data_IF_013424178414
#
_entry.id   IF_013424178414
#
_cell.length_a   1.000
_cell.length_b   1.000
_cell.length_c   1.000
_cell.angle_alpha   90.00
_cell.angle_beta   90.00
_cell.angle_gamma   90.00
#
_symmetry.space_group_name_H-M   'P 1'
#
loop_
_entity.id
_entity.type
_entity.pdbx_description
1 polymer ?
#
# COMPACT_ATOMS: atom_id res chain seq x y z
N UNK A 1 -13.88 5.48 -7.02
CA UNK A 1 -13.03 5.07 -8.30
C UNK A 1 -12.21 3.97 -7.22
N UNK A 2 -11.74 3.22 -7.87
CA UNK A 2 -10.98 2.05 -7.00
C UNK A 2 -9.49 2.79 -7.59
N UNK A 3 -8.73 3.03 -6.40
CA UNK A 3 -7.05 3.17 -6.97
C UNK A 3 -6.76 2.01 -8.05
N UNK A 4 -5.52 2.28 -8.68
CA UNK A 4 -5.13 1.48 -9.58
C UNK A 4 -3.89 2.24 -10.28
N UNK A 5 -2.71 1.36 -9.96
CA UNK A 5 -1.44 1.60 -10.45
C UNK A 5 -1.54 1.25 -11.83
N UNK A 6 -0.25 1.77 -12.54
CA UNK A 6 0.05 1.79 -14.22
C UNK A 6 0.88 -0.34 -14.05
N UNK A 7 0.74 -0.35 -15.62
CA UNK A 7 1.27 -1.63 -15.53
C UNK A 7 2.47 -2.21 -15.48
N UNK A 8 3.37 -1.00 -14.84
CA UNK A 8 4.93 -1.02 -14.70
C UNK A 8 4.93 0.09 -13.66
N UNK A 9 5.26 -0.66 -12.33
CA UNK A 9 5.74 0.36 -11.18
C UNK A 9 6.91 0.53 -10.33
N UNK A 10 7.09 1.33 -9.98
CA UNK A 10 8.48 2.08 -9.24
C UNK A 10 8.13 1.83 -7.74
N UNK A 11 9.32 2.02 -7.03
CA UNK A 11 8.91 2.18 -5.34
C UNK A 11 8.94 4.14 -5.82
N UNK A 12 8.25 4.46 -5.10
CA UNK A 12 7.68 6.00 -5.09
C UNK A 12 6.20 6.01 -5.73
N UNK A 13 5.70 5.46 -6.20
CA UNK A 13 4.60 5.71 -6.98
C UNK A 13 3.71 5.46 -5.94
N UNK A 14 2.16 6.24 -6.41
CA UNK A 14 1.16 6.04 -5.44
C UNK A 14 -0.04 6.69 -6.04
N UNK A 15 -1.06 6.18 -5.64
CA UNK A 15 -2.50 6.93 -5.81
C UNK A 15 -3.62 7.29 -4.70
N UNK A 16 -4.11 8.31 -5.11
CA UNK A 16 -4.58 9.12 -4.05
C UNK A 16 -6.03 8.34 -4.04
N UNK A 17 -7.07 8.62 -2.59
CA UNK A 17 -7.88 8.27 -2.47
C UNK A 17 -8.73 9.32 -1.85
N UNK A 18 -9.86 9.74 -2.11
CA UNK A 18 -11.24 11.06 -1.24
C UNK A 18 -11.83 10.48 -0.34
N UNK A 19 -12.17 10.44 0.68
CA UNK A 19 -13.14 9.52 1.57
C UNK A 19 -14.47 10.47 2.46
N UNK A 20 -15.05 11.83 1.56
CA UNK A 20 -15.55 12.94 2.65
C UNK A 20 -14.60 13.98 2.57
N UNK A 21 -14.18 14.01 3.91
CA UNK A 21 -12.86 15.17 4.31
C UNK A 21 -11.59 13.86 4.71
N UNK A 22 -11.36 13.22 4.46
CA UNK A 22 -10.60 11.93 4.69
C UNK A 22 -10.10 12.16 3.37
N UNK A 23 -8.68 12.04 2.68
CA UNK A 23 -7.61 12.08 2.47
C UNK A 23 -6.68 10.63 2.14
N UNK A 24 -6.48 9.71 1.71
CA UNK A 24 -5.53 8.90 1.60
C UNK A 24 -4.85 8.54 0.47
N UNK A 25 -3.48 8.35 0.91
CA UNK A 25 -2.19 7.96 -0.07
C UNK A 25 -2.23 6.69 -0.02
N UNK A 26 -1.90 5.62 -1.03
CA UNK A 26 -1.63 4.41 -1.46
C UNK A 26 0.07 4.69 -1.80
N UNK A 27 1.15 4.57 -1.50
CA UNK A 27 2.20 4.80 -1.41
C UNK A 27 2.88 3.16 -1.84
N UNK A 28 3.45 2.58 -2.78
CA UNK A 28 4.28 1.73 -3.51
C UNK A 28 6.26 2.07 -2.68
N UNK A 29 6.45 0.95 -1.32
CA UNK A 29 7.60 1.22 -0.96
C UNK A 29 8.50 -0.20 -1.67
N UNK A 30 9.57 0.25 -1.28
CA UNK A 30 10.39 -0.73 -1.73
C UNK A 30 10.81 -1.97 -0.79
N UNK A 31 10.73 -3.34 -1.07
CA UNK A 31 10.91 -4.35 0.17
C UNK A 31 12.23 -4.68 -0.34
N UNK A 32 13.27 -4.22 1.03
CA UNK A 32 14.48 -4.60 0.84
C UNK A 32 14.87 -6.19 1.68
N UNK A 33 13.72 -6.50 2.71
CA UNK A 33 14.08 -7.83 3.57
C UNK A 33 13.52 -9.16 2.56
N UNK A 34 12.32 -8.91 2.13
CA UNK A 34 11.71 -10.15 1.44
C UNK A 34 12.66 -10.72 -0.20
N UNK A 35 12.72 -12.03 -0.09
CA UNK A 35 13.63 -11.94 -1.40
C UNK A 35 12.45 -13.60 -1.63
N UNK A 36 12.76 -14.06 -2.95
CA UNK A 36 12.42 -15.27 -3.88
C UNK A 36 12.93 -16.24 -3.36
N UNK A 37 14.07 -16.39 -2.33
CA UNK A 37 14.76 -17.46 -1.94
C UNK A 37 13.70 -17.58 -0.38
N UNK A 38 13.10 -17.12 0.20
CA UNK A 38 11.81 -17.08 1.31
C UNK A 38 10.77 -18.24 0.59
N UNK A 39 10.68 -18.45 -0.16
CA UNK A 39 9.27 -19.12 -0.64
C UNK A 39 10.01 -20.38 -2.04
N UNK A 40 9.13 -21.34 -1.71
CA UNK A 40 9.37 -22.40 -2.54
C UNK A 40 8.77 -22.51 -4.12
N UNK A 41 7.49 -21.54 -4.52
CA UNK A 41 6.94 -21.34 -5.41
C UNK A 41 7.47 -20.59 -6.33
N UNK A 42 8.57 -19.96 -6.38
CA UNK A 42 9.44 -19.30 -7.35
C UNK A 42 10.04 -20.42 -8.65
N UNK A 43 10.58 -20.74 -9.70
CA UNK A 43 11.63 -21.08 -10.58
C UNK A 43 13.03 -20.36 -10.46
N UNK A 44 13.54 -20.96 -11.13
CA UNK A 44 15.03 -20.58 -11.49
C UNK A 44 14.85 -19.04 -11.87
N UNK A 45 13.52 -19.52 -13.40
CA UNK A 45 13.94 -18.08 -13.95
C UNK A 45 13.19 -16.85 -13.74
N UNK A 46 12.37 -17.60 -12.64
CA UNK A 46 11.62 -16.39 -11.93
C UNK A 46 12.35 -15.38 -11.04
N UNK A 47 13.47 -15.99 -10.36
CA UNK A 47 14.76 -16.02 -9.50
C UNK A 47 15.83 -14.96 -10.08
N UNK A 48 16.14 -15.63 -11.60
CA UNK A 48 17.45 -14.70 -12.49
C UNK A 48 16.26 -13.14 -12.85
N UNK A 49 15.37 -13.14 -13.10
CA UNK A 49 14.56 -11.90 -13.44
C UNK A 49 14.59 -11.08 -11.91
N UNK A 50 13.84 -11.83 -11.25
CA UNK A 50 14.68 -10.71 -9.75
C UNK A 50 15.64 -10.09 -9.82
N UNK A 51 16.51 -11.17 -9.87
CA UNK A 51 18.27 -10.63 -9.94
C UNK A 51 18.64 -9.62 -10.63
N UNK A 52 17.60 -9.25 -12.29
CA UNK A 52 17.92 -8.53 -13.23
C UNK A 52 17.25 -7.28 -12.92
N UNK A 53 16.62 -7.37 -11.87
CA UNK A 53 15.61 -5.84 -11.77
C UNK A 53 14.30 -5.79 -12.00
N UNK A 54 13.73 -7.33 -12.73
CA UNK A 54 12.71 -7.17 -14.01
C UNK A 54 11.65 -7.04 -13.20
N UNK A 55 11.74 -7.30 -11.80
CA UNK A 55 10.76 -7.77 -10.63
C UNK A 55 10.78 -7.45 -9.29
N UNK A 56 9.99 -6.78 -8.75
CA UNK A 56 11.00 -6.92 -7.35
C UNK A 56 10.01 -7.07 -6.10
N UNK A 57 10.20 -6.90 -4.39
CA UNK A 57 9.08 -6.89 -3.42
C UNK A 57 8.46 -5.96 -3.22
N UNK A 58 7.75 -5.30 -2.99
CA UNK A 58 7.54 -4.12 -2.16
C UNK A 58 6.41 -4.08 -1.45
N UNK A 59 6.06 -2.92 -0.62
CA UNK A 59 4.98 -2.52 0.35
C UNK A 59 4.06 -1.69 -0.34
N UNK A 60 2.53 -1.92 -0.26
CA UNK A 60 1.74 -0.73 -0.37
C UNK A 60 1.39 -0.48 1.20
N UNK A 61 1.89 1.28 1.61
CA UNK A 61 1.43 1.92 2.75
C UNK A 61 0.53 2.77 2.37
N UNK A 62 -0.33 2.62 3.14
CA UNK A 62 -1.44 4.22 3.32
C UNK A 62 -1.15 4.95 4.20
N UNK A 63 -0.66 6.39 3.95
CA UNK A 63 -0.89 7.25 4.21
C UNK A 63 -2.84 7.92 4.63
N UNK A 64 -2.54 8.69 5.63
CA UNK A 64 -4.29 9.56 6.02
C UNK A 64 -4.09 10.68 6.57
N UNK A 65 -5.08 11.77 6.28
CA UNK A 65 -5.04 12.95 5.95
C UNK A 65 -6.61 13.24 7.00
N UNK A 66 -6.99 13.99 7.38
CA UNK A 66 -8.72 14.83 7.17
C UNK A 66 -8.06 16.22 7.34
N UNK A 67 -9.38 16.94 6.33
CA UNK A 67 -8.96 18.55 6.15
C UNK A 67 -7.61 18.86 6.45
N UNK A 68 -6.89 18.32 5.89
CA UNK A 68 -5.43 18.60 5.33
C UNK A 68 -4.48 18.45 6.65
N UNK A 69 -4.72 18.01 7.67
CA UNK A 69 -4.46 17.61 9.04
C UNK A 69 -3.92 15.99 8.82
N UNK A 70 -2.21 15.60 8.80
CA UNK A 70 -2.42 13.95 8.92
C UNK A 70 -2.46 13.40 10.49
N UNK A 71 -3.12 12.46 9.68
CA UNK A 71 -3.28 11.44 11.22
C UNK A 71 -2.70 10.72 11.46
N UNK A 72 -1.94 10.14 10.30
CA UNK A 72 -1.22 8.90 10.50
C UNK A 72 0.00 9.04 8.84
N UNK A 73 1.23 8.75 8.84
CA UNK A 73 1.72 8.20 8.25
C UNK A 73 1.31 6.91 7.53
N UNK A 74 1.49 6.14 8.46
CA UNK A 74 1.33 4.61 8.13
C UNK A 74 0.31 4.22 9.17
N UNK A 75 -1.27 4.36 8.19
CA UNK A 75 -2.05 4.12 9.10
C UNK A 75 -2.32 1.88 9.08
N UNK A 76 -2.43 1.85 7.46
CA UNK A 76 -2.37 0.18 7.03
C UNK A 76 -1.25 0.06 6.36
N UNK A 77 -0.53 -1.29 6.45
CA UNK A 77 0.30 -1.16 4.94
C UNK A 77 0.45 -3.65 5.03
N UNK A 78 0.23 -3.05 3.57
CA UNK A 78 1.21 -4.78 2.82
C UNK A 78 2.28 -4.88 2.83
N UNK A 79 2.79 -5.54 2.86
CA UNK A 79 4.11 -5.83 2.78
C UNK A 79 4.78 -7.23 2.28
N UNK A 80 5.86 -7.64 1.02
CA UNK A 80 6.32 -8.93 0.84
C UNK A 80 5.43 -9.05 -0.66
N UNK A 81 4.83 -7.96 -1.36
CA UNK A 81 4.19 -8.09 -2.59
C UNK A 81 4.63 -8.21 -3.70
N UNK A 82 4.61 -8.85 -4.78
CA UNK A 82 5.16 -9.05 -5.64
C UNK A 82 5.05 -8.07 -6.47
N UNK A 83 6.10 -6.97 -7.54
CA UNK A 83 5.78 -5.94 -8.49
C UNK A 83 6.49 -6.00 -9.73
N UNK A 84 6.23 -5.90 -10.72
CA UNK A 84 5.86 -6.08 -12.27
C UNK A 84 6.30 -7.58 -12.34
N UNK A 85 6.18 -8.54 -11.43
CA UNK A 85 6.12 -9.99 -11.66
C UNK A 85 6.22 -10.92 -12.67
N UNK A 86 4.52 -10.60 -12.85
CA UNK A 86 3.91 -11.23 -13.98
C UNK A 86 2.83 -9.80 -14.71
N UNK A 87 1.95 -9.30 -13.78
CA UNK A 87 1.52 -8.00 -13.99
C UNK A 87 1.13 -7.55 -12.46
N UNK A 88 0.75 -6.02 -12.95
CA UNK A 88 0.10 -5.35 -11.57
C UNK A 88 -1.29 -5.60 -10.84
N UNK A 89 -1.85 -6.00 -11.33
CA UNK A 89 -3.68 -5.76 -10.95
C UNK A 89 -3.82 -6.02 -9.58
N UNK A 90 -3.33 -7.41 -9.01
CA UNK A 90 -2.96 -7.65 -7.42
C UNK A 90 -2.47 -6.11 -6.81
N UNK A 91 -1.86 -5.27 -6.98
CA UNK A 91 -1.70 -4.30 -6.08
C UNK A 91 -2.96 -2.95 -5.95
N UNK A 92 -3.60 -3.28 -7.19
CA UNK A 92 -5.07 -3.07 -6.89
C UNK A 92 -5.76 -3.43 -5.95
N UNK A 93 -5.90 -4.37 -6.29
CA UNK A 93 -6.22 -5.24 -5.20
C UNK A 93 -6.51 -5.14 -3.84
N UNK A 94 -4.78 -5.29 -3.70
CA UNK A 94 -4.64 -4.96 -2.10
C UNK A 94 -5.03 -3.69 -1.93
N UNK A 95 -4.46 -2.53 -2.65
CA UNK A 95 -4.59 -1.22 -2.02
C UNK A 95 -6.12 -0.76 -1.86
N UNK A 96 -6.80 -1.65 -2.82
CA UNK A 96 -8.66 -1.21 -2.07
C UNK A 96 -8.98 -2.11 -0.78
N UNK A 97 -8.65 -3.47 -0.68
CA UNK A 97 -8.39 -3.67 0.81
C UNK A 97 -8.00 -3.09 1.80
N UNK A 98 -6.64 -2.42 1.90
CA UNK A 98 -6.22 -1.89 2.60
C UNK A 98 -6.92 -0.13 2.99
N UNK A 99 -7.22 0.19 1.51
CA UNK A 99 -8.38 1.48 1.91
C UNK A 99 -9.35 1.18 2.79
N UNK A 100 -9.94 -0.06 2.79
CA UNK A 100 -11.06 -0.38 3.57
C UNK A 100 -11.25 -0.45 4.99
N UNK A 101 -9.90 -0.95 5.17
CA UNK A 101 -9.10 -0.93 6.71
C UNK A 101 -8.71 0.20 7.23
N UNK A 102 -8.24 1.01 6.42
CA UNK A 102 -7.63 2.54 6.58
C UNK A 102 -9.05 3.26 6.80
N UNK A 103 -9.91 3.32 6.11
CA UNK A 103 -10.98 4.07 6.32
C UNK A 103 -11.96 3.80 7.86
N UNK A 104 -12.17 2.52 8.03
CA UNK A 104 -12.60 2.31 9.61
C UNK A 104 -11.63 2.55 10.47
N UNK A 105 -9.88 2.60 10.55
CA UNK A 105 -9.19 3.03 11.16
C UNK A 105 -9.27 4.65 11.22
N UNK A 106 -9.50 5.37 10.14
CA UNK A 106 -9.13 6.63 10.01
C UNK A 106 -10.55 7.08 11.36
N UNK A 107 -11.88 6.66 10.91
CA UNK A 107 -12.91 6.91 11.63
C UNK A 107 -12.59 6.95 12.96
N UNK A 108 -12.38 5.58 13.70
CA UNK A 108 -12.24 5.47 14.92
C UNK A 108 -11.16 6.17 15.60
N UNK A 109 -10.41 6.70 14.84
CA UNK A 109 -9.35 7.80 15.79
C UNK A 109 -10.02 9.35 15.57
N UNK A 110 -10.67 9.69 14.77
CA UNK A 110 -11.64 10.44 14.76
C UNK A 110 -12.72 10.85 15.76
N UNK A 111 -13.25 9.26 15.93
CA UNK A 111 -14.45 9.41 17.51
C UNK A 111 -13.73 9.42 18.75
N UNK A 112 -12.74 8.81 18.75
CA UNK A 112 -11.75 8.98 20.59
C UNK A 112 -11.28 10.55 20.50
N UNK A 113 -10.86 11.37 18.92
CA UNK A 113 -10.46 12.23 19.42
C UNK A 113 -10.67 12.90 19.99
N UNK A 114 -12.49 13.18 19.37
CA UNK A 114 -13.46 13.85 19.71
C UNK A 114 -14.20 13.62 20.89
N UNK A 115 -14.25 12.52 21.83
CA UNK A 115 -14.34 12.28 22.55
C UNK A 115 -13.55 12.25 23.49
N UNK A 116 -12.26 12.61 23.79
CA UNK A 116 -11.40 13.38 24.47
C UNK A 116 -11.51 14.62 24.46
N UNK A 117 -11.81 15.14 23.21
CA UNK A 117 -11.47 16.83 22.98
C UNK A 117 -12.68 17.44 24.02
N UNK A 118 -14.20 16.39 24.29
CA UNK A 118 -14.96 16.96 24.49
C UNK A 118 -15.15 16.68 26.41
N UNK A 119 -14.68 15.91 27.02
CA UNK A 119 -14.17 15.60 28.33
C UNK A 119 -13.64 16.40 29.47
#
# INVERSE_FOLDING_TARGET
MKPSFSSHVCPGDFVMFEHGKFDFKVRLEFDDISTPYDFDCYDKFDIERWKNGEWFYGGLVVSAWYNGFQLSEHITSLWGIECNFVNNNHLTECAGELLEEAIEEAMEFLKNARAKLAA
#
